data_IF_930538834873
#
_entry.id   IF_930538834873
#
_cell.length_a   1.000
_cell.length_b   1.000
_cell.length_c   1.000
_cell.angle_alpha   90.00
_cell.angle_beta   90.00
_cell.angle_gamma   90.00
#
_symmetry.space_group_name_H-M   'P 1'
#
loop_
_entity.id
_entity.type
_entity.pdbx_description
1 polymer ?
#
# COMPACT_ATOMS: atom_id res chain seq x y z
N UNK A 1 31.51 10.12 -4.75
CA UNK A 1 30.54 10.31 -5.01
C UNK A 1 29.29 10.03 -3.54
N UNK A 2 29.59 11.39 -3.10
CA UNK A 2 28.72 11.03 -1.68
C UNK A 2 27.59 12.42 -1.31
N UNK A 3 28.36 13.53 -1.84
CA UNK A 3 27.19 14.48 -1.68
C UNK A 3 25.28 14.22 -1.98
N UNK A 4 24.96 13.63 -2.98
CA UNK A 4 23.76 13.43 -3.23
C UNK A 4 22.76 12.84 -2.34
N UNK A 5 23.44 12.14 -1.73
CA UNK A 5 22.29 11.23 -0.13
C UNK A 5 22.26 12.49 0.74
N UNK A 6 23.23 13.19 1.03
CA UNK A 6 23.35 14.29 2.37
C UNK A 6 21.89 15.00 2.23
N UNK A 7 22.07 15.76 0.77
CA UNK A 7 21.17 16.39 0.20
C UNK A 7 20.22 16.00 0.88
N UNK A 8 19.18 14.71 0.07
CA UNK A 8 18.28 13.96 0.31
C UNK A 8 17.74 13.94 1.72
N UNK A 9 18.86 13.82 2.61
CA UNK A 9 18.97 14.09 4.24
C UNK A 9 18.16 15.13 4.59
N UNK A 10 18.68 16.45 4.00
CA UNK A 10 18.18 17.85 4.57
C UNK A 10 17.11 17.72 4.13
N UNK A 11 16.66 17.74 3.14
CA UNK A 11 15.13 17.86 2.33
C UNK A 11 14.19 17.38 3.31
N UNK A 12 14.41 15.93 3.33
CA UNK A 12 13.25 15.42 4.47
C UNK A 12 12.97 15.54 5.57
N UNK A 13 14.24 16.29 6.24
CA UNK A 13 13.76 16.98 7.76
C UNK A 13 12.96 18.22 7.55
N UNK A 14 13.52 19.11 6.65
CA UNK A 14 12.93 20.27 6.56
C UNK A 14 10.90 19.85 6.26
N UNK A 15 11.03 18.69 5.21
CA UNK A 15 9.42 18.63 4.87
C UNK A 15 8.72 18.07 5.80
N UNK A 16 9.64 17.48 6.97
CA UNK A 16 8.75 17.22 8.34
C UNK A 16 8.63 17.99 9.35
N UNK A 17 9.79 18.98 9.28
CA UNK A 17 9.36 19.96 10.51
C UNK A 17 8.31 21.11 9.90
N UNK A 18 8.32 21.06 8.29
CA UNK A 18 6.61 21.94 7.24
C UNK A 18 5.48 21.01 7.56
N UNK A 19 5.22 20.03 7.87
CA UNK A 19 4.53 18.77 8.09
C UNK A 19 3.80 19.21 9.38
N UNK A 20 4.87 19.33 9.92
CA UNK A 20 4.70 19.67 11.92
C UNK A 20 4.34 20.86 12.32
N UNK A 21 4.43 21.99 11.60
CA UNK A 21 3.92 23.13 11.70
C UNK A 21 2.86 23.76 10.85
N UNK A 22 2.64 23.16 9.68
CA UNK A 22 1.26 23.55 8.91
C UNK A 22 0.44 22.70 8.68
N UNK A 23 1.07 21.09 8.35
CA UNK A 23 -0.36 20.48 7.86
C UNK A 23 -1.03 20.16 9.45
N UNK A 24 -2.25 19.90 9.19
CA UNK A 24 -3.88 19.05 9.91
C UNK A 24 -3.47 18.14 10.25
N UNK A 25 -3.79 17.56 11.21
CA UNK A 25 -3.76 16.45 11.80
C UNK A 25 -4.60 14.74 11.26
N UNK A 26 -4.13 14.80 10.14
CA UNK A 26 -5.01 13.61 9.21
C UNK A 26 -4.55 12.66 8.91
N UNK A 27 -5.12 11.51 8.28
CA UNK A 27 -4.68 10.29 8.50
C UNK A 27 -3.30 10.20 7.22
N UNK A 28 -2.61 8.91 7.86
CA UNK A 28 -1.67 9.75 6.68
C UNK A 28 -0.39 10.33 6.95
N UNK A 29 -0.62 11.39 7.57
CA UNK A 29 0.47 12.28 8.75
C UNK A 29 1.82 11.34 8.90
N UNK A 30 1.38 10.54 10.00
CA UNK A 30 2.27 9.59 10.91
C UNK A 30 3.30 8.80 9.80
N UNK A 31 2.45 8.66 8.82
CA UNK A 31 3.00 7.43 7.77
C UNK A 31 3.82 7.92 6.98
N UNK A 32 3.70 9.30 6.41
CA UNK A 32 4.31 10.49 5.93
C UNK A 32 5.87 10.45 6.28
N UNK A 33 5.69 11.09 7.61
CA UNK A 33 7.04 11.01 8.39
C UNK A 33 7.43 9.78 8.49
N UNK A 34 7.33 8.93 8.61
CA UNK A 34 8.04 7.24 8.98
C UNK A 34 8.54 7.12 7.80
N UNK A 35 8.01 7.64 6.81
CA UNK A 35 8.62 7.19 5.18
C UNK A 35 9.98 7.92 5.20
N UNK A 36 9.87 9.23 5.46
CA UNK A 36 10.89 10.72 5.32
C UNK A 36 11.82 10.26 6.46
N UNK A 37 11.96 9.16 7.46
CA UNK A 37 12.57 8.84 8.77
C UNK A 37 13.52 7.85 7.49
N UNK A 38 12.49 7.10 6.86
CA UNK A 38 13.48 6.12 6.16
C UNK A 38 12.95 4.65 6.65
N UNK A 39 11.59 4.64 7.66
CA UNK A 39 11.36 3.36 8.26
C UNK A 39 10.53 2.72 6.96
N UNK A 40 10.11 1.04 7.16
CA UNK A 40 9.28 0.68 6.00
C UNK A 40 7.69 0.75 6.37
N UNK A 41 7.14 1.07 5.27
CA UNK A 41 5.67 1.13 5.29
C UNK A 41 4.90 -0.21 4.40
N UNK A 42 3.92 -0.44 5.24
CA UNK A 42 2.88 -1.39 4.74
C UNK A 42 2.16 -0.56 3.51
N UNK A 43 1.99 -1.47 2.57
CA UNK A 43 1.17 -0.89 1.90
C UNK A 43 -0.20 0.08 1.77
N UNK A 44 -0.66 -0.33 2.41
CA UNK A 44 -1.74 0.69 3.26
C UNK A 44 -1.25 1.94 4.14
N UNK A 45 -0.25 2.44 4.71
CA UNK A 45 0.06 3.14 4.79
C UNK A 45 0.84 4.02 4.07
N UNK A 46 1.36 3.51 2.72
CA UNK A 46 2.05 3.69 1.90
C UNK A 46 0.87 4.63 1.14
N UNK A 47 0.11 4.07 1.00
CA UNK A 47 -1.12 4.82 0.29
C UNK A 47 -1.23 6.15 1.21
N UNK A 48 -2.19 5.88 2.49
CA UNK A 48 -1.88 7.14 3.22
C UNK A 48 -1.34 8.24 3.45
N UNK A 49 -0.50 7.77 3.59
CA UNK A 49 1.07 8.82 3.20
C UNK A 49 1.03 9.54 1.96
N UNK A 50 1.28 8.77 1.04
CA UNK A 50 0.84 9.64 -0.48
C UNK A 50 -0.39 9.91 -0.88
N UNK A 51 -1.46 9.90 -0.11
CA UNK A 51 -2.70 11.01 -0.05
C UNK A 51 -2.68 11.82 0.37
N UNK A 52 -1.76 12.49 1.77
CA UNK A 52 -1.78 13.35 2.85
C UNK A 52 -0.81 14.21 1.75
N UNK A 53 0.35 13.56 1.10
CA UNK A 53 0.97 14.50 0.40
C UNK A 53 0.75 15.00 -0.79
N UNK A 54 -0.23 14.47 -1.34
CA UNK A 54 -1.00 15.17 -2.58
C UNK A 54 -1.53 15.61 -3.04
N UNK A 55 -2.89 15.90 -1.28
CA UNK A 55 -3.73 16.82 -0.92
C UNK A 55 -3.04 18.07 0.23
N UNK A 56 -1.34 18.40 0.03
CA UNK A 56 -0.63 19.07 0.26
C UNK A 56 -0.96 19.21 1.97
N UNK A 57 -1.09 18.45 2.65
CA UNK A 57 -0.37 18.35 3.92
C UNK A 57 -2.32 18.30 4.98
N UNK A 58 -3.17 18.26 4.22
CA UNK A 58 -4.76 18.63 4.27
C UNK A 58 -5.11 20.37 4.29
N UNK A 59 -4.01 21.29 3.88
CA UNK A 59 -4.20 22.55 3.72
C UNK A 59 -5.74 23.05 4.29
N UNK A 60 -6.42 22.75 3.30
CA UNK A 60 -7.98 23.08 3.40
C UNK A 60 -8.85 22.19 4.10
N UNK A 61 -8.72 21.28 4.73
CA UNK A 61 -9.45 20.76 5.36
C UNK A 61 -9.26 18.93 5.11
N UNK A 62 -10.00 18.25 6.21
CA UNK A 62 -9.79 16.84 5.87
C UNK A 62 -11.09 16.41 5.48
N UNK A 63 -11.11 16.39 4.07
CA UNK A 63 -12.08 15.21 2.86
C UNK A 63 -11.43 14.82 2.26
N UNK A 64 -12.54 14.37 1.65
CA UNK A 64 -11.98 13.31 0.30
C UNK A 64 -11.98 14.32 -1.05
N UNK A 65 -11.03 13.88 -2.38
CA UNK A 65 -10.41 14.41 -3.13
C UNK A 65 -11.62 14.61 -4.21
N UNK A 66 -12.70 13.58 -4.05
CA UNK A 66 -13.11 12.83 -4.98
C UNK A 66 -12.80 12.76 -6.95
N UNK A 67 -11.76 12.68 -6.88
CA UNK A 67 -11.37 12.58 -8.35
C UNK A 67 -11.36 10.86 -8.26
N UNK A 68 -12.28 10.26 -9.40
CA UNK A 68 -12.41 9.27 -9.57
C UNK A 68 -11.01 8.70 -10.76
N UNK A 69 -10.76 9.94 -11.41
CA UNK A 69 -9.35 9.40 -12.12
C UNK A 69 -8.37 8.76 -11.47
N UNK A 70 -8.15 8.84 -10.22
CA UNK A 70 -6.63 8.66 -9.54
C UNK A 70 -7.37 7.03 -9.00
N UNK A 71 -5.94 7.02 -9.77
CA UNK A 71 -5.60 5.60 -9.68
C UNK A 71 -6.18 4.63 -7.92
N UNK A 72 -5.96 5.62 -7.18
CA UNK A 72 -5.54 5.67 -5.42
C UNK A 72 -6.77 6.14 -5.09
N UNK A 73 -7.48 6.49 -5.75
CA UNK A 73 -9.02 6.73 -5.53
C UNK A 73 -10.05 5.83 -4.28
N UNK A 74 -9.98 4.71 -4.77
CA UNK A 74 -10.80 3.50 -4.03
C UNK A 74 -9.98 2.92 -2.76
N UNK A 75 -8.94 3.15 -2.53
CA UNK A 75 -8.29 3.24 -1.41
C UNK A 75 -8.08 4.35 -0.51
N UNK A 76 -8.52 5.88 -0.51
CA UNK A 76 -8.51 6.85 -0.43
C UNK A 76 -8.88 6.90 1.10
N UNK A 77 -8.15 7.19 2.15
CA UNK A 77 -8.86 7.09 3.38
C UNK A 77 -10.10 7.68 4.72
N UNK A 78 -10.53 8.73 3.40
CA UNK A 78 -11.79 9.10 3.81
C UNK A 78 -12.94 8.75 2.65
N UNK A 79 -12.73 7.97 1.60
CA UNK A 79 -13.54 7.72 0.68
C UNK A 79 -14.90 6.52 1.69
N UNK A 80 -16.26 7.31 1.18
CA UNK A 80 -17.54 6.79 2.09
C UNK A 80 -17.70 5.62 1.04
N UNK A 81 -17.31 5.31 -0.34
CA UNK A 81 -17.91 4.10 -0.91
C UNK A 81 -17.55 2.93 -0.63
N UNK A 82 -16.68 2.58 -0.78
CA UNK A 82 -15.64 1.51 -0.29
C UNK A 82 -15.55 0.85 1.07
N UNK A 83 -16.55 1.61 2.22
CA UNK A 83 -17.02 0.65 3.52
C UNK A 83 -18.24 -0.23 3.14
N UNK A 84 -17.90 -1.23 2.17
CA UNK A 84 -18.71 -2.46 2.08
C UNK A 84 -18.50 -2.83 3.82
N UNK A 85 -20.11 -2.62 4.33
CA UNK A 85 -19.96 -3.52 5.77
C UNK A 85 -19.31 -5.17 5.25
N UNK A 86 -18.22 -5.42 5.65
CA UNK A 86 -17.74 -6.68 5.68
C UNK A 86 -19.39 -7.36 5.86
N UNK A 87 -19.41 -8.03 4.43
CA UNK A 87 -20.72 -8.89 4.41
C UNK A 87 -19.89 -10.25 5.04
N UNK A 88 -20.12 -10.69 6.06
CA UNK A 88 -19.46 -11.47 7.17
C UNK A 88 -19.16 -12.53 6.34
N UNK A 89 -18.24 -12.99 6.21
CA UNK A 89 -18.05 -14.40 5.65
C UNK A 89 -18.92 -15.59 6.43
N UNK A 90 -19.94 -16.26 5.62
CA UNK A 90 -20.93 -16.72 6.66
C UNK A 90 -20.02 -17.64 7.58
N UNK A 91 -20.52 -17.63 8.58
CA UNK A 91 -19.46 -18.41 9.85
C UNK A 91 -19.95 -19.77 9.45
N UNK A 92 -18.74 -20.77 9.21
CA UNK A 92 -18.55 -21.61 8.40
C UNK A 92 -19.97 -23.11 9.06
N UNK A 93 -21.05 -23.01 8.48
CA UNK A 93 -21.92 -24.48 8.32
C UNK A 93 -20.75 -25.62 7.66
N UNK A 94 -20.75 -26.49 9.36
CA UNK A 94 -19.84 -27.59 9.10
C UNK A 94 -20.14 -28.52 8.43
N UNK A 95 -20.26 -28.58 6.87
CA UNK A 95 -20.38 -29.67 5.42
C UNK A 95 -19.80 -31.33 6.32
N UNK A 96 -20.85 -31.36 6.54
CA UNK A 96 -20.31 -33.21 7.04
C UNK A 96 -19.99 -33.61 5.61
N UNK A 97 -18.87 -34.12 5.71
CA UNK A 97 -18.23 -34.88 4.51
C UNK A 97 -19.52 -35.58 3.50
N UNK A 98 -19.29 -35.92 2.30
CA UNK A 98 -19.77 -37.04 0.94
C UNK A 98 -18.90 -35.65 0.08
N UNK A 99 -17.94 -36.17 -0.67
CA UNK A 99 -16.79 -36.99 -1.70
C UNK A 99 -17.32 -37.07 -3.21
N UNK A 100 -16.76 -36.67 -3.74
CA UNK A 100 -16.05 -36.52 -5.50
C UNK A 100 -17.28 -35.28 -6.36
N UNK A 101 -16.10 -34.81 -6.81
CA UNK A 101 -16.06 -33.95 -8.04
C UNK A 101 -15.36 -32.70 -8.40
N UNK A 102 -14.48 -33.16 -9.10
CA UNK A 102 -13.54 -32.29 -10.16
C UNK A 102 -13.44 -30.82 -9.92
N UNK A 103 -12.23 -30.67 -9.34
CA UNK A 103 -11.45 -29.15 -9.54
C UNK A 103 -10.64 -28.87 -11.34
N UNK A 104 -11.22 -28.18 -11.98
CA UNK A 104 -10.89 -27.80 -13.61
C UNK A 104 -9.82 -26.83 -12.75
N UNK A 105 -8.72 -27.57 -13.55
CA UNK A 105 -6.93 -26.80 -13.83
C UNK A 105 -7.08 -25.29 -14.06
N UNK A 106 -6.06 -24.75 -13.03
CA UNK A 106 -5.43 -23.75 -13.61
C UNK A 106 -3.67 -23.65 -14.15
N UNK A 107 -3.63 -24.69 -14.11
CA UNK A 107 -2.23 -25.18 -14.44
C UNK A 107 -1.53 -24.97 -15.77
N UNK A 108 -2.15 -24.14 -16.44
CA UNK A 108 -1.70 -24.64 -17.84
C UNK A 108 -1.05 -23.29 -18.52
N UNK A 109 0.01 -22.41 -17.86
CA UNK A 109 0.67 -21.50 -18.17
C UNK A 109 2.20 -21.58 -17.62
N UNK A 110 2.59 -22.36 -16.95
CA UNK A 110 4.30 -22.38 -16.22
C UNK A 110 5.11 -22.37 -17.41
N UNK A 111 6.22 -21.24 -17.61
CA UNK A 111 6.81 -21.05 -18.26
C UNK A 111 8.07 -22.00 -18.11
N UNK A 112 8.41 -22.50 -19.17
CA UNK A 112 9.40 -23.92 -19.44
C UNK A 112 10.77 -22.89 -19.13
N UNK A 113 10.75 -22.97 -17.81
CA UNK A 113 12.16 -22.68 -16.97
C UNK A 113 13.64 -23.78 -17.86
N UNK A 114 14.26 -23.64 -18.89
CA UNK A 114 14.93 -25.36 -18.84
C UNK A 114 15.89 -25.76 -17.70
N UNK A 115 15.89 -27.15 -17.31
CA UNK A 115 17.02 -27.30 -16.44
C UNK A 115 18.36 -26.70 -16.06
N UNK A 116 19.00 -26.12 -14.95
CA UNK A 116 20.02 -25.75 -14.86
C UNK A 116 20.94 -27.27 -14.41
N UNK A 117 21.51 -28.33 -15.54
CA UNK A 117 22.41 -29.11 -15.55
C UNK A 117 23.83 -28.49 -14.58
N UNK A 118 23.57 -29.29 -13.42
CA UNK A 118 25.00 -29.24 -12.13
C UNK A 118 26.03 -30.64 -12.68
N UNK A 119 26.27 -30.33 -13.83
CA UNK A 119 27.56 -31.09 -13.97
C UNK A 119 28.39 -31.16 -12.82
N UNK A 120 28.84 -32.30 -12.13
CA UNK A 120 29.93 -33.01 -11.67
C UNK A 120 31.12 -33.55 -12.33
N UNK A 121 32.23 -32.77 -11.64
CA UNK A 121 33.58 -33.08 -12.78
C UNK A 121 34.57 -32.42 -12.20
N UNK A 122 35.25 -33.87 -11.31
CA UNK A 122 36.69 -33.65 -10.73
C UNK A 122 37.86 -33.26 -11.54
#
# INVERSE_FOLDING_TARGET
>A
MIAHSENQNQKNQKQIEAIKKYGLKGKGRADLIRHLEGKRLTQAEAIRAYCYDCQGDYADGIADCENPACPLYPYHPYNKTHRSPRIGRPLAEKKSLASSGEYGSCADNARTAPARNKGAGS
#
